data_IF_775118598571
#
_entry.id   IF_775118598571
#
_cell.length_a   1.000
_cell.length_b   1.000
_cell.length_c   1.000
_cell.angle_alpha   90.00
_cell.angle_beta   90.00
_cell.angle_gamma   90.00
#
_symmetry.space_group_name_H-M   'P 1'
#
loop_
_entity.id
_entity.type
_entity.pdbx_description
1 polymer ?
#
# COMPACT_ATOMS: atom_id res chain seq x y z
N UNK A 1 56.76 21.11 38.81
CA UNK A 1 56.76 21.32 36.79
C UNK A 1 55.36 19.75 36.95
N UNK A 2 54.23 20.38 35.85
CA UNK A 2 53.10 19.86 35.65
C UNK A 2 53.32 18.49 35.41
N UNK A 3 51.84 17.88 35.39
CA UNK A 3 50.65 17.38 35.10
C UNK A 3 51.08 16.54 33.72
N UNK A 4 50.19 15.33 33.61
CA UNK A 4 48.81 14.84 33.15
C UNK A 4 48.43 13.35 32.80
N UNK A 5 47.52 13.24 33.40
CA UNK A 5 46.73 11.91 33.95
C UNK A 5 45.52 11.96 32.58
N UNK A 6 45.70 10.94 31.82
CA UNK A 6 44.61 10.94 30.18
C UNK A 6 43.32 10.31 30.94
N UNK A 7 42.20 10.82 30.63
CA UNK A 7 40.95 10.62 31.05
C UNK A 7 40.73 10.78 28.98
N UNK A 8 40.79 9.16 28.66
CA UNK A 8 39.91 8.39 27.66
C UNK A 8 38.31 9.30 27.96
N UNK A 9 37.98 9.83 26.78
CA UNK A 9 36.63 10.27 26.62
C UNK A 9 35.98 9.61 25.37
N UNK A 10 34.97 8.02 25.95
CA UNK A 10 34.45 7.50 25.12
C UNK A 10 33.15 8.38 24.60
N UNK A 11 33.45 8.75 23.17
CA UNK A 11 33.10 9.44 21.98
C UNK A 11 31.42 8.37 21.84
N UNK A 12 30.03 8.54 22.30
CA UNK A 12 28.51 8.45 22.34
C UNK A 12 28.30 8.84 21.15
N UNK A 13 28.78 8.22 19.74
CA UNK A 13 27.74 9.07 18.50
C UNK A 13 26.46 8.19 18.58
N UNK A 14 25.75 9.35 18.63
CA UNK A 14 24.07 8.82 18.99
C UNK A 14 23.96 9.16 17.13
N UNK A 15 23.50 7.52 16.70
CA UNK A 15 23.10 7.14 15.73
C UNK A 15 22.10 7.96 15.21
N UNK A 16 21.68 8.90 14.58
CA UNK A 16 20.76 9.26 14.22
C UNK A 16 19.97 7.91 13.20
N UNK A 17 19.28 7.51 13.33
CA UNK A 17 18.49 6.78 12.65
C UNK A 17 17.45 7.39 12.00
N UNK A 18 17.30 7.52 10.61
CA UNK A 18 16.49 8.28 9.84
C UNK A 18 14.91 7.28 10.58
N UNK A 19 14.14 8.36 11.41
CA UNK A 19 12.76 7.94 11.58
C UNK A 19 11.88 8.22 10.33
N UNK A 20 11.53 6.88 9.92
CA UNK A 20 10.74 7.02 8.64
C UNK A 20 9.14 7.31 9.14
N UNK A 21 8.68 8.40 8.84
CA UNK A 21 7.06 9.29 9.11
C UNK A 21 6.51 8.62 8.20
N UNK A 22 5.27 8.53 9.26
CA UNK A 22 3.94 7.57 8.23
C UNK A 22 3.24 8.77 7.68
N UNK A 23 3.06 8.64 7.13
CA UNK A 23 2.13 9.52 6.34
C UNK A 23 1.18 8.93 5.40
N UNK A 24 -0.07 9.50 5.91
CA UNK A 24 -1.66 8.83 5.31
C UNK A 24 -1.42 9.31 3.64
N UNK A 25 -1.51 8.91 2.69
CA UNK A 25 -2.26 8.86 1.41
C UNK A 25 -3.07 8.66 0.70
N UNK A 26 -3.79 9.17 -0.14
CA UNK A 26 -4.90 9.02 -1.21
C UNK A 26 -4.79 8.22 -2.60
N UNK A 27 -5.10 7.28 -2.60
CA UNK A 27 -5.17 6.98 -4.14
C UNK A 27 -6.26 6.89 -4.99
N UNK A 28 -6.38 7.48 -5.70
CA UNK A 28 -7.43 7.52 -6.49
C UNK A 28 -7.66 6.80 -7.79
N UNK A 29 -8.65 5.71 -7.56
CA UNK A 29 -8.90 4.76 -8.20
C UNK A 29 -10.27 5.13 -9.24
N UNK A 30 -9.38 5.34 -10.63
CA UNK A 30 -10.15 5.57 -11.76
C UNK A 30 -10.58 5.04 -13.22
N UNK A 31 -10.17 3.14 -12.58
CA UNK A 31 -10.32 1.74 -13.14
C UNK A 31 -10.65 1.32 -12.79
N UNK A 32 -12.33 0.58 -13.25
CA UNK A 32 -13.15 -0.67 -12.18
C UNK A 32 -12.26 -2.18 -13.89
N UNK A 33 -10.96 -1.67 -14.15
CA UNK A 33 -10.62 -3.06 -14.81
C UNK A 33 -9.66 -4.05 -13.93
N UNK A 34 -9.25 -4.89 -13.65
CA UNK A 34 -8.05 -5.67 -13.27
C UNK A 34 -6.50 -5.45 -13.97
N UNK A 35 -6.08 -4.25 -13.56
CA UNK A 35 -4.05 -4.49 -13.49
C UNK A 35 -3.65 -4.55 -12.37
N UNK A 36 -2.00 -4.75 -12.62
CA UNK A 36 -1.70 -5.00 -11.22
C UNK A 36 -0.71 -3.84 -11.39
N UNK A 37 0.27 -3.07 -10.29
CA UNK A 37 1.13 -1.83 -10.26
C UNK A 37 1.87 -2.29 -11.28
N UNK A 38 2.62 -1.09 -11.78
CA UNK A 38 3.61 -1.38 -12.62
C UNK A 38 5.42 -1.24 -11.65
N UNK A 39 5.57 -2.29 -11.78
CA UNK A 39 6.50 -2.98 -10.82
C UNK A 39 7.72 -1.72 -11.16
N UNK A 40 8.33 -1.09 -11.94
CA UNK A 40 9.14 0.47 -11.84
C UNK A 40 8.64 1.62 -10.78
N UNK A 41 7.14 1.27 -10.36
CA UNK A 41 6.23 2.91 -9.68
C UNK A 41 7.17 3.13 -8.50
N UNK A 42 7.54 4.32 -7.74
CA UNK A 42 8.00 4.53 -6.66
C UNK A 42 7.37 3.96 -5.69
N UNK A 43 7.77 4.11 -4.57
CA UNK A 43 6.57 3.89 -3.01
C UNK A 43 5.56 4.78 -3.02
N UNK A 44 4.08 4.98 -2.54
CA UNK A 44 2.98 5.51 -2.41
C UNK A 44 2.96 5.84 -3.59
N UNK A 45 3.28 5.73 -5.04
CA UNK A 45 2.57 6.10 -6.68
C UNK A 45 1.99 5.03 -6.75
N UNK A 46 0.68 5.44 -7.13
CA UNK A 46 0.16 3.95 -7.95
C UNK A 46 -0.35 4.36 -9.42
N UNK A 47 -0.17 3.86 -10.34
CA UNK A 47 0.36 3.96 -12.08
C UNK A 47 0.43 2.43 -12.94
N UNK A 48 -0.06 2.54 -13.74
CA UNK A 48 0.05 1.38 -14.59
C UNK A 48 1.57 1.43 -15.32
N UNK A 49 1.65 2.35 -15.73
CA UNK A 49 3.28 2.73 -16.14
C UNK A 49 3.88 3.95 -16.44
N UNK A 50 4.73 4.23 -16.77
CA UNK A 50 5.13 5.92 -16.79
C UNK A 50 4.63 6.54 -17.61
N UNK A 51 3.90 5.84 -18.67
CA UNK A 51 3.13 6.79 -19.79
C UNK A 51 1.97 6.49 -19.71
N UNK A 52 0.93 5.71 -18.06
CA UNK A 52 0.02 5.79 -17.96
C UNK A 52 -0.43 5.61 -16.21
N UNK A 53 -1.03 6.92 -16.07
CA UNK A 53 -0.69 7.15 -14.61
C UNK A 53 -2.39 6.87 -13.94
N UNK A 54 -2.78 5.73 -15.05
CA UNK A 54 -4.07 4.84 -14.57
C UNK A 54 -3.55 4.14 -13.41
N UNK A 55 -4.86 4.10 -12.12
CA UNK A 55 -4.68 3.82 -11.21
C UNK A 55 -5.96 2.40 -10.76
N UNK A 56 -5.48 1.52 -11.14
CA UNK A 56 -6.80 0.06 -10.73
C UNK A 56 -6.98 -0.17 -8.85
N UNK A 57 -7.74 -0.90 -9.02
CA UNK A 57 -8.41 -0.95 -7.17
C UNK A 57 -6.77 -1.84 -6.84
N UNK A 58 -6.50 -2.84 -7.86
CA UNK A 58 -5.29 -3.21 -7.43
C UNK A 58 -3.99 -2.97 -7.19
N UNK A 59 -3.77 -1.94 -8.49
CA UNK A 59 -2.52 -0.95 -8.42
C UNK A 59 -2.24 -0.19 -7.24
N UNK A 60 -3.80 0.70 -7.11
CA UNK A 60 -3.77 1.13 -5.16
C UNK A 60 -3.68 0.59 -4.00
N UNK A 61 -4.30 -0.83 -4.09
CA UNK A 61 -3.85 -1.56 -2.61
C UNK A 61 -2.10 -1.67 -2.93
N UNK A 62 -1.67 -2.56 -3.86
CA UNK A 62 0.48 -2.64 -4.14
C UNK A 62 0.71 -1.03 -3.55
N UNK A 63 0.41 -0.50 -4.20
CA UNK A 63 1.10 0.86 -3.71
C UNK A 63 0.68 1.36 -2.09
N UNK A 64 -0.54 1.36 -1.57
CA UNK A 64 -0.76 1.41 -0.15
C UNK A 64 0.03 0.42 0.81
N UNK A 65 -0.01 -1.17 -0.10
CA UNK A 65 1.04 -1.65 1.09
C UNK A 65 2.49 -1.46 0.85
N UNK A 66 2.93 -0.52 0.07
CA UNK A 66 4.39 -0.17 0.09
C UNK A 66 4.69 1.27 0.62
N UNK A 67 3.68 2.32 0.95
CA UNK A 67 3.32 3.46 1.79
C UNK A 67 2.82 3.27 3.57
N UNK A 68 3.61 3.93 3.85
CA UNK A 68 3.42 3.74 5.44
C UNK A 68 3.21 4.89 5.71
N UNK A 69 2.26 4.18 6.36
CA UNK A 69 0.74 5.02 6.99
C UNK A 69 -0.98 5.00 6.48
N UNK A 70 -1.47 4.92 7.89
CA UNK A 70 -3.29 4.86 7.47
C UNK A 70 -3.55 5.72 6.05
N UNK A 71 -3.18 4.70 5.54
CA UNK A 71 -3.92 5.10 3.58
C UNK A 71 -5.06 5.11 3.28
N UNK A 72 -5.74 6.15 1.86
CA UNK A 72 -7.26 5.73 1.96
C UNK A 72 -7.03 5.52 0.30
N UNK A 73 -7.96 4.35 -0.09
CA UNK A 73 -8.31 4.09 -1.60
C UNK A 73 -9.97 4.10 -1.93
N UNK A 74 -9.90 5.66 -2.93
CA UNK A 74 -10.76 6.06 -3.02
C UNK A 74 -11.37 5.19 -4.79
N UNK A 75 -12.40 5.28 -4.37
CA UNK A 75 -13.35 4.30 -5.78
C UNK A 75 -14.13 5.01 -6.25
N UNK A 76 -13.54 5.50 -7.37
CA UNK A 76 -13.61 6.88 -8.04
C UNK A 76 -14.44 6.85 -9.42
N UNK A 77 -14.58 5.25 -10.02
CA UNK A 77 -15.20 5.05 -11.45
C UNK A 77 -16.81 3.96 -10.91
N UNK A 78 -17.37 4.33 -11.89
CA UNK A 78 -18.78 3.73 -11.71
C UNK A 78 -18.94 1.94 -12.26
N UNK A 79 -19.87 1.47 -11.37
CA UNK A 79 -19.89 -0.32 -11.64
C UNK A 79 -18.78 -1.01 -10.90
N UNK A 80 -18.91 -2.46 -11.00
CA UNK A 80 -18.03 -2.92 -10.53
C UNK A 80 -16.81 -3.25 -10.06
N UNK A 81 -15.50 -3.12 -9.52
CA UNK A 81 -14.16 -3.05 -9.91
C UNK A 81 -13.96 -5.10 -9.57
N UNK A 82 -13.86 -5.92 -11.20
CA UNK A 82 -13.75 -7.05 -10.94
C UNK A 82 -12.23 -7.40 -11.63
N UNK A 83 -12.00 -8.36 -10.21
CA UNK A 83 -11.04 -8.90 -10.33
C UNK A 83 -10.99 -9.77 -11.22
N UNK A 84 -10.29 -10.37 -12.31
CA UNK A 84 -9.88 -11.01 -13.65
C UNK A 84 -8.30 -11.39 -13.38
N UNK A 85 -7.56 -11.48 -12.95
CA UNK A 85 -6.45 -11.64 -13.30
C UNK A 85 -6.38 -12.99 -12.62
N UNK A 86 -6.10 -14.33 -13.09
CA UNK A 86 -5.85 -15.63 -12.46
C UNK A 86 -4.81 -15.52 -11.32
N UNK A 87 -4.61 -16.33 -10.64
CA UNK A 87 -3.36 -16.67 -9.50
C UNK A 87 -4.13 -17.20 -8.07
N UNK A 88 -3.18 -17.93 -7.60
CA UNK A 88 -4.38 -18.33 -6.34
C UNK A 88 -2.57 -18.91 -5.87
N UNK A 89 -2.23 -18.15 -4.12
CA UNK A 89 -1.39 -18.41 -3.20
C UNK A 89 -0.35 -17.07 -3.85
N UNK A 90 -0.09 -16.45 -4.11
CA UNK A 90 0.26 -15.53 -4.01
C UNK A 90 0.22 -14.45 -3.00
N UNK A 91 1.36 -13.98 -2.06
CA UNK A 91 1.00 -12.92 -0.83
C UNK A 91 1.29 -10.87 -1.47
N UNK A 92 1.51 -10.79 -2.77
CA UNK A 92 1.65 -10.05 -3.09
C UNK A 92 0.35 -9.06 -3.78
N UNK A 93 -0.67 -9.90 -3.76
CA UNK A 93 -1.64 -9.38 -4.30
C UNK A 93 -1.60 -8.88 -6.03
N UNK A 94 -0.15 -9.05 -6.55
CA UNK A 94 0.05 -8.96 -7.95
C UNK A 94 -1.38 -10.05 -9.02
N UNK A 95 -1.47 -11.12 -8.25
CA UNK A 95 -2.69 -12.35 -8.93
C UNK A 95 -3.77 -12.51 -8.43
N UNK A 96 -4.65 -12.93 -8.45
CA UNK A 96 -5.32 -13.88 -7.72
C UNK A 96 -6.36 -12.83 -6.98
N UNK A 97 -6.81 -12.54 -5.49
CA UNK A 97 -7.37 -11.81 -4.16
C UNK A 97 -5.96 -10.72 -4.13
N UNK A 98 -6.91 -9.73 -3.22
CA UNK A 98 -5.99 -8.30 -2.90
C UNK A 98 -5.30 -9.13 -1.31
N UNK A 99 -4.29 -8.47 -1.41
CA UNK A 99 -3.63 -9.06 -0.41
C UNK A 99 -3.73 -7.40 -0.23
N UNK A 100 -4.66 -7.24 1.50
CA UNK A 100 -4.03 -5.55 2.25
C UNK A 100 -2.94 -6.01 4.08
N UNK A 101 -2.26 -5.23 3.69
CA UNK A 101 -0.50 -5.78 4.41
C UNK A 101 -0.81 -4.64 5.84
N UNK A 102 -1.50 -3.92 5.85
CA UNK A 102 -1.45 -1.88 6.08
C UNK A 102 -2.77 -1.57 6.92
N UNK A 103 -2.59 -0.33 7.11
CA UNK A 103 -3.74 0.06 8.02
C UNK A 103 -4.48 0.56 6.61
N UNK A 104 -5.98 0.47 6.68
CA UNK A 104 -6.22 0.96 5.15
C UNK A 104 -7.80 1.32 5.25
N UNK A 105 -7.96 2.49 4.96
CA UNK A 105 -9.62 2.98 4.14
C UNK A 105 -9.67 2.60 3.03
N UNK A 106 -11.06 2.20 2.88
CA UNK A 106 -11.94 2.30 1.37
C UNK A 106 -12.88 3.32 1.41
N UNK A 107 -13.06 4.07 0.57
CA UNK A 107 -13.85 5.23 0.43
C UNK A 107 -14.93 5.03 -1.21
N UNK A 108 -16.15 4.61 -0.76
CA UNK A 108 -17.18 4.51 -2.42
C UNK A 108 -18.18 5.09 -1.77
N UNK A 109 -19.23 4.93 -2.51
CA UNK A 109 -20.36 5.47 -2.96
C UNK A 109 -21.13 4.65 -3.01
N UNK A 110 -21.10 3.20 -2.73
CA UNK A 110 -21.93 2.22 -3.44
C UNK A 110 -21.32 0.89 -4.08
N UNK A 111 -20.15 1.17 -4.87
CA UNK A 111 -19.66 0.29 -5.83
C UNK A 111 -19.39 -0.77 -4.85
N UNK A 112 -19.32 -2.09 -6.47
CA UNK A 112 -19.29 -3.42 -5.58
C UNK A 112 -17.88 -3.99 -5.98
N UNK A 113 -17.04 -4.44 -5.15
CA UNK A 113 -15.82 -5.71 -5.47
C UNK A 113 -16.11 -6.87 -5.75
N UNK A 114 -15.84 -7.49 -7.17
CA UNK A 114 -15.62 -8.31 -7.36
C UNK A 114 -15.09 -9.70 -7.92
N UNK A 115 -15.00 -10.72 -7.62
CA UNK A 115 -14.05 -11.67 -8.67
C UNK A 115 -14.49 -12.76 -9.60
N UNK A 116 -14.01 -12.45 -10.66
CA UNK A 116 -14.03 -13.61 -11.81
C UNK A 116 -13.05 -15.18 -11.27
N UNK A 117 -12.35 -14.76 -10.87
CA UNK A 117 -11.53 -15.80 -10.37
C UNK A 117 -11.21 -16.79 -8.98
N UNK A 118 -11.55 -18.07 -8.85
CA UNK A 118 -11.91 -19.34 -7.71
C UNK A 118 -11.19 -19.08 -6.86
N UNK A 119 -11.09 -17.48 -5.92
CA UNK A 119 -10.41 -17.17 -4.64
C UNK A 119 -11.80 -16.19 -3.85
N UNK A 120 -11.51 -15.91 -2.47
CA UNK A 120 -11.62 -14.68 -2.43
C UNK A 120 -11.26 -13.44 -3.04
N UNK A 121 -11.70 -12.31 -2.45
CA UNK A 121 -11.39 -10.83 -3.36
C UNK A 121 -10.46 -10.37 -2.36
N UNK A 122 -10.62 -10.10 -0.87
CA UNK A 122 -9.64 -9.81 -0.20
C UNK A 122 -8.88 -10.78 0.73
N UNK A 123 -7.63 -10.85 0.71
CA UNK A 123 -6.54 -11.64 2.05
C UNK A 123 -5.99 -10.33 2.95
N UNK A 124 -6.76 -10.04 4.24
CA UNK A 124 -6.07 -9.06 4.80
C UNK A 124 -5.15 -9.82 6.06
N UNK A 125 -4.12 -8.95 6.01
CA UNK A 125 -2.89 -9.49 6.69
C UNK A 125 -1.98 -8.58 7.35
N UNK A 126 -3.40 -6.98 8.16
CA UNK A 126 -2.49 -6.34 9.04
C UNK A 126 -2.20 -6.81 10.45
N UNK A 127 -1.41 -6.16 10.73
CA UNK A 127 -0.49 -6.50 11.89
C UNK A 127 -1.06 -5.61 13.31
N UNK A 128 -1.15 -4.56 12.76
CA UNK A 128 -1.93 -3.09 13.30
C UNK A 128 -2.81 -2.03 12.71
N UNK A 129 -3.76 -1.76 13.26
CA UNK A 129 -4.87 -1.20 13.22
C UNK A 129 -5.49 -1.61 12.30
N UNK A 130 -6.65 -0.70 11.73
CA UNK A 130 -8.22 -0.85 11.24
C UNK A 130 -8.10 -1.17 9.76
N UNK A 131 -9.06 -2.33 9.67
CA UNK A 131 -9.32 -1.73 7.86
C UNK A 131 -11.00 -1.20 7.56
N UNK A 132 -11.06 0.07 7.40
CA UNK A 132 -12.53 0.53 7.38
C UNK A 132 -12.79 0.18 5.93
N UNK A 133 -13.99 0.00 6.00
CA UNK A 133 -14.56 -0.45 4.32
C UNK A 133 -16.11 0.85 4.66
N UNK A 134 -16.38 1.89 4.14
CA UNK A 134 -16.74 2.79 4.30
C UNK A 134 -17.46 3.19 2.47
N UNK A 135 -18.59 2.80 2.73
CA UNK A 135 -19.23 3.08 1.58
C UNK A 135 -19.28 2.21 0.30
N UNK A 136 -18.60 0.86 0.42
CA UNK A 136 -18.71 -0.40 0.03
C UNK A 136 -19.21 -1.44 0.33
#
# INVERSE_FOLDING_TARGET
MLVTRSISAALLAASLLPVGVASAETFDVKANFDAALDPFAPPCVCRLSEEDPTCTLRAAIQAANACPGHDVVQLLETGPYTLSIPGAGEDDGATGDLDILEELSFLGNGEQVRTEVEDRVFDVQVHEGPVDMIGV
#
